data_IF_922755081643
#
_entry.id   IF_922755081643
#
_cell.length_a   1.000
_cell.length_b   1.000
_cell.length_c   1.000
_cell.angle_alpha   90.00
_cell.angle_beta   90.00
_cell.angle_gamma   90.00
#
_symmetry.space_group_name_H-M   'P 1'
#
loop_
_entity.id
_entity.type
_entity.pdbx_description
1 polymer ?
#
# COMPACT_ATOMS: atom_id res chain seq x y z
N UNK A 1 -40.24 -62.64 7.27
CA UNK A 1 -39.16 -62.17 7.38
C UNK A 1 -39.09 -60.44 7.40
N UNK A 2 -39.02 -60.02 8.89
CA UNK A 2 -39.27 -58.37 8.41
C UNK A 2 -37.65 -57.86 9.01
N UNK A 3 -37.38 -57.02 7.95
CA UNK A 3 -36.37 -55.94 8.05
C UNK A 3 -36.02 -55.22 8.90
N UNK A 4 -34.91 -55.15 9.71
CA UNK A 4 -34.01 -55.38 10.70
C UNK A 4 -34.53 -53.59 10.84
N UNK A 5 -34.73 -52.94 11.86
CA UNK A 5 -35.48 -51.91 12.23
C UNK A 5 -34.05 -51.23 11.91
N UNK A 6 -33.19 -51.49 12.54
CA UNK A 6 -31.40 -50.55 12.46
C UNK A 6 -30.51 -50.56 11.19
N UNK A 7 -31.60 -51.09 9.92
CA UNK A 7 -30.80 -50.42 8.26
C UNK A 7 -31.76 -48.61 8.18
N UNK A 8 -32.47 -48.74 8.25
CA UNK A 8 -33.10 -47.57 7.91
C UNK A 8 -32.48 -46.59 8.44
N UNK A 9 -31.98 -46.87 9.90
CA UNK A 9 -30.38 -45.92 10.61
C UNK A 9 -29.28 -45.45 10.01
N UNK A 10 -29.26 -46.39 9.79
CA UNK A 10 -27.48 -46.69 9.22
C UNK A 10 -27.24 -46.33 7.79
N UNK A 11 -28.57 -46.41 6.74
CA UNK A 11 -28.30 -45.72 6.16
C UNK A 11 -28.63 -44.24 5.61
N UNK A 12 -29.75 -43.55 6.66
CA UNK A 12 -29.31 -42.16 6.97
C UNK A 12 -28.60 -41.66 7.00
N UNK A 13 -27.40 -42.42 8.24
CA UNK A 13 -25.81 -41.71 8.89
C UNK A 13 -25.38 -42.08 8.00
N UNK A 14 -24.90 -43.01 7.19
CA UNK A 14 -24.24 -43.09 5.84
C UNK A 14 -24.57 -42.04 4.70
N UNK A 15 -25.58 -41.56 4.80
CA UNK A 15 -26.06 -40.53 3.79
C UNK A 15 -25.86 -39.52 4.19
N UNK A 16 -26.21 -38.89 5.52
CA UNK A 16 -25.73 -37.34 5.62
C UNK A 16 -24.16 -37.43 6.03
N UNK A 17 -23.36 -38.69 6.08
CA UNK A 17 -22.16 -38.79 6.85
C UNK A 17 -21.64 -37.88 4.76
N UNK A 18 -21.89 -38.94 3.69
CA UNK A 18 -21.74 -38.30 2.38
C UNK A 18 -22.01 -37.29 2.09
N UNK A 19 -22.97 -36.64 2.24
CA UNK A 19 -24.00 -35.68 1.88
C UNK A 19 -22.63 -34.52 2.94
N UNK A 20 -22.35 -34.35 3.62
CA UNK A 20 -21.87 -33.78 4.08
C UNK A 20 -20.59 -33.69 3.98
N UNK A 21 -19.67 -34.34 3.73
CA UNK A 21 -18.11 -35.15 3.13
C UNK A 21 -17.89 -34.63 2.07
N UNK A 22 -18.98 -34.99 1.23
CA UNK A 22 -19.10 -34.15 -0.17
C UNK A 22 -18.88 -32.50 -0.37
N UNK A 23 -19.90 -31.88 0.26
CA UNK A 23 -19.64 -30.41 0.62
C UNK A 23 -18.79 -29.96 1.42
N UNK A 24 -17.83 -30.70 2.49
CA UNK A 24 -16.80 -29.99 2.82
C UNK A 24 -15.81 -30.28 2.07
N UNK A 25 -15.63 -31.11 1.11
CA UNK A 25 -14.43 -31.57 0.26
C UNK A 25 -14.23 -30.70 -1.06
N UNK A 26 -15.66 -30.18 -1.03
CA UNK A 26 -15.58 -29.15 -2.43
C UNK A 26 -15.83 -27.58 -2.10
N UNK A 27 -15.70 -27.93 -0.82
CA UNK A 27 -15.07 -26.45 0.26
C UNK A 27 -13.96 -26.08 -0.14
N UNK A 28 -13.22 -27.14 0.62
CA UNK A 28 -11.76 -27.61 0.91
C UNK A 28 -10.97 -27.22 -0.46
N UNK A 29 -11.58 -27.98 -1.22
CA UNK A 29 -10.97 -28.08 -2.81
C UNK A 29 -11.12 -26.81 -3.31
N UNK A 30 -12.54 -26.28 -3.35
CA UNK A 30 -12.39 -24.65 -4.11
C UNK A 30 -11.32 -23.24 -3.20
N UNK A 31 -11.53 -23.88 -2.06
CA UNK A 31 -10.22 -22.19 -1.53
C UNK A 31 -8.90 -23.00 -1.38
N UNK A 32 -8.63 -24.71 -2.12
CA UNK A 32 -7.46 -24.70 -2.20
C UNK A 32 -6.82 -24.20 -4.07
N UNK A 33 -8.23 -24.23 -4.32
CA UNK A 33 -8.16 -23.90 -6.31
C UNK A 33 -7.74 -22.59 -5.98
N UNK A 34 -8.45 -21.76 -5.70
CA UNK A 34 -8.51 -20.47 -5.36
C UNK A 34 -7.14 -19.61 -4.84
N UNK A 35 -6.72 -20.22 -3.72
CA UNK A 35 -5.42 -19.86 -3.64
C UNK A 35 -3.90 -20.50 -4.33
N UNK A 36 -4.22 -21.28 -4.98
CA UNK A 36 -3.49 -22.15 -6.30
C UNK A 36 -3.39 -21.22 -7.27
N UNK A 37 -4.87 -20.89 -7.96
CA UNK A 37 -4.73 -19.78 -8.91
C UNK A 37 -4.58 -18.18 -8.57
N UNK A 38 -4.45 -18.14 -7.52
CA UNK A 38 -4.00 -16.71 -6.45
C UNK A 38 -2.15 -16.90 -6.45
N UNK A 39 -1.75 -17.84 -6.79
CA UNK A 39 -0.06 -17.86 -7.02
C UNK A 39 0.66 -17.87 -7.87
N UNK A 40 -0.43 -17.44 -9.07
CA UNK A 40 0.33 -17.72 -10.97
C UNK A 40 0.36 -16.24 -10.87
N UNK A 41 -0.56 -15.02 -10.25
CA UNK A 41 -0.44 -14.12 -10.73
C UNK A 41 0.33 -13.00 -9.77
N UNK A 42 1.19 -12.46 -11.07
CA UNK A 42 2.63 -11.22 -10.81
C UNK A 42 1.93 -10.71 -9.60
N UNK A 43 2.58 -10.95 -8.36
CA UNK A 43 2.43 -9.24 -7.41
C UNK A 43 2.98 -8.43 -7.56
N UNK A 44 3.20 -7.58 -7.58
CA UNK A 44 4.29 -6.17 -7.76
C UNK A 44 4.94 -6.23 -5.88
N UNK A 45 6.20 -6.26 -6.25
CA UNK A 45 7.12 -6.40 -5.24
C UNK A 45 7.37 -4.73 -4.21
N UNK A 46 6.78 -4.44 -3.42
CA UNK A 46 6.91 -3.13 -3.14
C UNK A 46 7.84 -2.96 -2.17
N UNK A 47 8.33 -1.73 -2.23
CA UNK A 47 9.56 -1.60 -0.36
C UNK A 47 8.51 -0.01 -0.31
N UNK A 48 8.38 -0.59 1.50
CA UNK A 48 7.52 0.65 1.64
C UNK A 48 8.76 1.79 2.51
N UNK A 49 8.76 2.69 2.44
CA UNK A 49 9.34 3.51 2.99
C UNK A 49 8.32 4.52 4.70
N UNK A 50 9.21 4.57 5.53
CA UNK A 50 8.62 5.06 6.64
C UNK A 50 7.89 3.49 7.61
N UNK A 51 8.43 3.17 8.51
CA UNK A 51 7.76 2.56 9.87
C UNK A 51 6.88 2.91 10.54
N UNK A 52 6.12 4.64 10.45
CA UNK A 52 5.36 4.80 11.29
C UNK A 52 3.41 4.52 10.87
N UNK A 53 2.78 5.35 11.52
CA UNK A 53 1.55 5.20 11.26
C UNK A 53 0.96 5.06 10.32
N UNK A 54 1.55 5.37 8.99
CA UNK A 54 1.01 5.53 7.50
C UNK A 54 1.24 4.30 7.16
N UNK A 55 2.84 3.66 7.18
CA UNK A 55 3.51 2.45 6.86
C UNK A 55 2.52 1.21 7.31
N UNK A 56 2.57 1.45 8.71
CA UNK A 56 1.76 0.22 9.69
C UNK A 56 0.34 0.15 8.78
N UNK A 57 -0.34 1.06 8.52
CA UNK A 57 -1.98 1.09 8.03
C UNK A 57 -1.57 0.70 6.56
N UNK A 58 -0.82 0.90 5.57
CA UNK A 58 -0.82 0.64 4.23
C UNK A 58 0.03 -0.82 4.36
N UNK A 59 0.82 -0.73 4.78
CA UNK A 59 1.31 -2.67 5.39
C UNK A 59 0.05 -3.40 5.34
N UNK A 60 -0.50 -3.38 6.43
CA UNK A 60 -1.30 -3.85 7.56
C UNK A 60 -2.65 -4.72 6.42
N UNK A 61 -3.10 -3.32 5.56
CA UNK A 61 -4.35 -3.26 4.54
C UNK A 61 -3.98 -4.21 3.06
N UNK A 62 -3.00 -3.91 2.89
CA UNK A 62 -1.79 -4.35 1.37
C UNK A 62 -2.23 -6.35 2.02
N UNK A 63 -1.81 -6.56 3.58
CA UNK A 63 -1.87 -7.87 4.06
C UNK A 63 -3.09 -8.60 3.94
N UNK A 64 -4.01 -8.21 4.54
CA UNK A 64 -5.34 -8.29 4.54
C UNK A 64 -6.28 -8.25 3.66
N UNK A 65 -5.78 -7.73 2.80
CA UNK A 65 -6.64 -7.79 1.32
C UNK A 65 -6.00 -8.53 -0.02
N UNK A 66 -6.16 -10.10 0.08
CA UNK A 66 -5.62 -10.90 -1.03
C UNK A 66 -5.84 -9.86 -2.41
N UNK A 67 -6.68 -9.54 -2.78
CA UNK A 67 -7.24 -8.83 -4.30
C UNK A 67 -5.90 -7.94 -4.58
N UNK A 68 -5.32 -7.29 -3.75
CA UNK A 68 -4.51 -6.77 -3.94
C UNK A 68 -2.85 -6.86 -4.56
N UNK A 69 -2.92 -7.43 -5.62
CA UNK A 69 -1.69 -7.42 -6.78
C UNK A 69 -0.06 -6.96 -6.05
N UNK A 70 -0.19 -6.54 -4.59
CA UNK A 70 0.86 -6.07 -4.08
C UNK A 70 1.55 -6.53 -2.87
N UNK A 71 3.03 -7.19 -2.70
CA UNK A 71 3.21 -8.01 -1.82
C UNK A 71 4.88 -6.73 -1.10
N UNK A 72 4.21 -6.34 0.47
CA UNK A 72 5.18 -5.49 0.68
C UNK A 72 6.24 -6.66 0.98
N UNK A 73 7.75 -6.80 0.39
CA UNK A 73 8.81 -6.93 1.11
C UNK A 73 10.05 -6.80 2.10
N UNK A 74 9.76 -5.55 1.89
CA UNK A 74 10.16 -5.05 3.26
C UNK A 74 10.37 -3.49 3.73
N UNK A 75 10.46 -2.65 4.49
CA UNK A 75 10.30 -1.49 5.42
C UNK A 75 11.86 -0.45 5.29
N UNK A 76 11.71 0.58 4.92
CA UNK A 76 12.88 1.47 5.69
C UNK A 76 12.54 2.34 6.31
N UNK A 77 13.04 2.72 7.30
CA UNK A 77 12.93 3.82 8.23
C UNK A 77 14.21 4.25 9.19
N UNK A 78 14.15 5.85 8.75
CA UNK A 78 15.37 6.87 9.26
C UNK A 78 15.47 6.22 10.64
N UNK A 79 14.67 5.87 11.99
CA UNK A 79 14.69 5.11 12.95
C UNK A 79 15.67 4.49 12.97
N UNK A 80 16.64 4.77 13.21
CA UNK A 80 17.87 3.23 13.63
C UNK A 80 16.94 2.32 14.97
N UNK A 81 16.26 2.78 15.61
CA UNK A 81 15.81 1.98 16.97
C UNK A 81 14.73 0.53 15.98
N UNK A 82 14.62 0.64 14.95
CA UNK A 82 13.45 0.07 14.25
C UNK A 82 14.48 -0.82 13.25
N UNK A 83 15.53 -0.75 13.31
CA UNK A 83 15.99 -1.22 12.16
C UNK A 83 15.92 -2.94 12.76
N UNK A 84 16.21 -3.77 12.03
CA UNK A 84 16.15 -5.15 12.17
C UNK A 84 15.11 -5.49 13.24
N UNK A 85 13.99 -4.79 13.08
CA UNK A 85 12.93 -5.38 13.71
C UNK A 85 11.72 -5.41 12.47
N UNK A 86 10.45 -5.85 12.80
CA UNK A 86 9.36 -6.16 11.90
C UNK A 86 7.84 -5.57 12.10
N UNK A 87 7.39 -5.24 10.92
CA UNK A 87 6.01 -4.32 10.97
C UNK A 87 5.22 -5.21 10.65
N UNK A 88 3.94 -5.58 11.04
CA UNK A 88 2.70 -7.16 10.53
C UNK A 88 4.20 -8.23 9.66
N UNK A 89 5.20 -8.05 10.18
CA UNK A 89 5.97 -9.49 9.44
C UNK A 89 6.61 -9.04 8.53
N UNK A 90 6.69 -8.23 7.98
CA UNK A 90 7.77 -7.46 7.05
C UNK A 90 8.81 -6.79 7.65
N UNK A 91 10.35 -7.21 7.07
CA UNK A 91 11.46 -6.53 7.93
C UNK A 91 11.53 -5.12 7.91
N UNK A 92 11.83 -4.33 8.78
CA UNK A 92 12.97 -3.28 8.83
C UNK A 92 14.60 -3.19 8.59
N UNK A 93 14.12 -2.66 7.30
CA UNK A 93 15.99 -2.74 6.91
C UNK A 93 17.09 -1.60 7.01
N UNK A 94 16.50 -0.62 7.48
CA UNK A 94 17.37 0.30 8.40
C UNK A 94 16.95 1.31 7.12
N UNK A 95 17.81 2.85 7.49
CA UNK A 95 18.04 4.25 6.56
C UNK A 95 18.00 4.52 5.18
N UNK A 96 17.07 5.24 4.84
CA UNK A 96 16.35 5.80 3.49
C UNK A 96 17.84 5.53 2.55
N UNK A 97 18.94 5.45 2.77
CA UNK A 97 20.27 5.35 2.07
C UNK A 97 20.42 4.17 1.48
N UNK A 98 19.84 3.19 2.12
CA UNK A 98 19.38 1.87 1.81
C UNK A 98 18.57 1.44 0.01
N UNK A 99 18.04 2.35 0.20
CA UNK A 99 16.49 2.29 -1.02
C UNK A 99 17.36 1.41 -2.14
N UNK A 100 18.61 2.21 -2.64
CA UNK A 100 18.94 1.23 -3.72
C UNK A 100 19.47 0.15 -3.97
N UNK A 101 20.11 -0.18 -2.55
CA UNK A 101 21.00 -1.70 -2.32
C UNK A 101 19.70 -2.90 -2.39
N UNK A 102 18.46 -2.09 -1.30
CA UNK A 102 17.30 -2.86 -1.13
C UNK A 102 16.33 -3.45 -2.51
N UNK A 103 16.55 -1.97 -3.17
CA UNK A 103 15.96 -2.91 -4.10
C UNK A 103 16.43 -3.56 -5.21
N UNK A 104 17.83 -3.30 -5.56
CA UNK A 104 18.18 -4.50 -6.51
C UNK A 104 18.39 -5.81 -5.87
N UNK A 105 18.67 -5.85 -4.33
CA UNK A 105 18.71 -7.21 -3.62
C UNK A 105 17.88 -8.10 -3.28
N UNK A 106 16.81 -7.00 -3.40
CA UNK A 106 15.16 -7.80 -2.96
C UNK A 106 14.29 -7.85 -4.34
N UNK A 107 14.28 -7.13 -5.40
CA UNK A 107 13.81 -7.16 -6.97
C UNK A 107 12.42 -6.55 -6.42
N UNK A 108 12.76 -5.68 -6.07
CA UNK A 108 11.60 -4.51 -6.13
C UNK A 108 10.91 -3.94 -7.19
N UNK A 109 10.34 -4.13 -7.18
CA UNK A 109 9.78 -3.42 -8.43
C UNK A 109 9.25 -2.02 -8.42
N UNK A 110 8.64 -1.64 -7.09
CA UNK A 110 7.95 -0.15 -7.06
C UNK A 110 8.47 -0.07 -5.41
N UNK A 111 8.32 1.68 -5.50
CA UNK A 111 8.89 2.10 -3.79
C UNK A 111 7.52 2.75 -3.62
N UNK A 112 7.06 3.04 -1.88
CA UNK A 112 5.72 3.18 -1.41
C UNK A 112 6.11 3.92 -0.62
N UNK A 113 6.44 5.73 -0.50
CA UNK A 113 6.79 6.49 0.13
C UNK A 113 5.55 6.94 1.38
N UNK A 114 5.77 6.33 2.82
CA UNK A 114 4.48 6.51 3.64
C UNK A 114 4.79 7.46 4.58
N UNK A 115 5.52 8.56 4.56
CA UNK A 115 5.77 9.52 5.38
C UNK A 115 5.33 11.11 4.91
N UNK A 116 4.13 10.80 5.40
CA UNK A 116 2.85 12.11 5.49
C UNK A 116 3.67 13.30 6.13
N UNK A 117 4.33 13.04 7.47
CA UNK A 117 4.93 13.78 8.11
C UNK A 117 6.41 14.61 7.80
N UNK A 118 6.96 14.10 6.96
CA UNK A 118 8.18 14.48 6.42
C UNK A 118 8.38 15.32 6.21
N UNK A 119 9.64 16.45 6.24
CA UNK A 119 9.73 17.72 5.92
C UNK A 119 10.15 17.70 4.82
N UNK A 120 9.97 18.72 3.66
CA UNK A 120 10.38 18.49 2.23
C UNK A 120 11.49 17.94 1.91
N UNK A 121 12.86 18.51 2.50
CA UNK A 121 13.84 18.33 2.59
C UNK A 121 14.14 16.65 2.49
N UNK A 122 13.56 16.34 3.43
CA UNK A 122 13.63 14.66 4.14
C UNK A 122 13.17 13.66 2.61
N UNK A 123 12.07 14.18 2.35
CA UNK A 123 11.10 14.20 1.20
C UNK A 123 11.83 13.67 -0.18
N UNK A 124 12.84 15.13 -0.53
CA UNK A 124 13.32 15.28 -1.96
C UNK A 124 14.62 14.24 -1.59
N UNK A 125 15.18 14.10 -0.40
CA UNK A 125 16.27 12.99 -0.28
C UNK A 125 15.93 11.83 -0.96
N UNK A 126 14.50 11.05 0.28
CA UNK A 126 14.35 10.05 -0.46
C UNK A 126 13.54 9.87 -1.67
N UNK A 127 13.03 10.32 -2.63
CA UNK A 127 12.84 10.58 -3.92
C UNK A 127 14.32 10.45 -4.50
N UNK A 128 15.33 11.52 -4.46
CA UNK A 128 16.59 10.73 -5.06
C UNK A 128 17.22 9.88 -4.54
N UNK A 129 16.77 8.74 -4.12
CA UNK A 129 17.35 7.84 -3.73
C UNK A 129 16.59 6.66 -4.43
N UNK A 130 15.22 6.82 -4.47
CA UNK A 130 14.37 5.77 -5.19
C UNK A 130 14.48 6.22 -6.68
N UNK A 131 14.54 7.28 -6.74
CA UNK A 131 15.14 7.67 -8.43
C UNK A 131 16.71 7.09 -8.78
N UNK A 132 17.85 6.87 -7.83
CA UNK A 132 18.99 6.32 -7.99
C UNK A 132 18.99 4.84 -8.17
N UNK A 133 17.64 4.25 -8.00
CA UNK A 133 17.56 2.78 -7.86
C UNK A 133 16.34 2.39 -8.89
N UNK A 134 16.31 3.42 -10.30
CA UNK A 134 15.69 3.57 -11.73
C UNK A 134 14.67 2.71 -11.27
N UNK A 135 13.71 2.82 -10.05
CA UNK A 135 12.14 2.37 -9.77
C UNK A 135 11.19 3.28 -9.43
N UNK A 136 10.06 2.23 -9.89
CA UNK A 136 8.64 3.53 -9.48
C UNK A 136 8.48 3.96 -8.44
N UNK A 137 8.22 5.08 -8.33
CA UNK A 137 7.62 5.14 -6.87
C UNK A 137 6.38 5.78 -6.58
N UNK A 138 5.96 5.84 -5.89
CA UNK A 138 4.60 6.51 -5.56
C UNK A 138 4.12 7.15 -3.90
N UNK A 139 3.76 8.34 -3.49
CA UNK A 139 3.33 8.54 -2.48
C UNK A 139 2.56 8.33 -1.97
N UNK A 140 2.16 8.32 -0.82
CA UNK A 140 1.01 8.12 0.00
C UNK A 140 0.38 9.18 0.51
N UNK A 141 -0.33 9.93 0.45
CA UNK A 141 -0.99 11.04 0.40
C UNK A 141 -1.11 11.32 2.37
N UNK A 142 -1.06 12.34 2.61
CA UNK A 142 -1.44 12.61 4.23
C UNK A 142 -2.70 12.76 4.21
N UNK A 143 -3.61 12.20 4.12
CA UNK A 143 -5.41 12.05 4.70
C UNK A 143 -5.66 11.17 5.48
N UNK A 144 -6.61 12.03 6.31
CA UNK A 144 -7.34 11.34 7.60
C UNK A 144 -7.89 9.99 7.49
N UNK A 145 -8.55 9.72 5.99
CA UNK A 145 -9.07 7.94 5.48
C UNK A 145 -7.74 7.55 6.06
N UNK A 146 -6.33 7.19 5.72
CA UNK A 146 -5.42 6.20 6.33
C UNK A 146 -5.85 5.91 7.83
N UNK A 147 -6.24 6.61 8.52
CA UNK A 147 -6.06 6.26 10.01
C UNK A 147 -7.40 5.35 10.18
N UNK A 148 -8.89 5.87 8.84
CA UNK A 148 -10.02 5.22 8.98
C UNK A 148 -9.89 4.12 8.29
N UNK A 149 -8.59 2.97 8.28
CA UNK A 149 -8.18 1.34 7.47
C UNK A 149 -8.91 2.02 6.01
N UNK A 150 -8.74 2.80 5.11
CA UNK A 150 -10.11 3.16 4.12
C UNK A 150 -8.45 3.49 3.07
N UNK A 151 -7.16 2.53 2.93
CA UNK A 151 -6.15 3.25 2.13
C UNK A 151 -6.73 2.78 0.72
N UNK A 152 -7.28 3.36 0.09
CA UNK A 152 -7.91 3.01 -1.64
C UNK A 152 -6.53 3.42 -2.58
N UNK A 153 -5.70 2.04 -2.67
CA UNK A 153 -4.52 1.97 -3.79
C UNK A 153 -4.67 2.80 -4.79
N UNK A 154 -6.20 3.30 -5.63
CA UNK A 154 -6.14 3.88 -6.29
C UNK A 154 -5.79 4.86 -5.88
N UNK A 155 -5.82 5.93 -4.88
CA UNK A 155 -5.39 7.04 -4.60
C UNK A 155 -3.45 7.33 -4.06
N UNK A 156 -3.05 6.33 -4.82
CA UNK A 156 -1.51 6.14 -4.85
C UNK A 156 -1.25 7.24 -6.30
N UNK A 157 -1.14 8.46 -5.37
CA UNK A 157 -0.68 9.31 -6.61
C UNK A 157 0.90 8.94 -7.29
N UNK A 158 0.72 9.36 -8.47
CA UNK A 158 2.18 8.83 -9.53
C UNK A 158 2.42 10.49 -9.74
N UNK A 159 3.82 10.78 -8.70
CA UNK A 159 4.33 12.32 -8.11
C UNK A 159 4.66 12.46 -9.90
N UNK A 160 4.14 13.56 -10.15
CA UNK A 160 4.93 14.04 -11.21
C UNK A 160 6.04 14.87 -10.66
N UNK A 161 7.67 14.96 -11.31
CA UNK A 161 8.52 15.56 -11.05
C UNK A 161 9.04 17.08 -10.23
N UNK A 162 7.52 17.58 -10.95
CA UNK A 162 7.38 18.74 -10.64
C UNK A 162 6.76 19.70 -9.49
N UNK A 163 6.00 18.23 -8.77
CA UNK A 163 5.45 18.18 -7.38
C UNK A 163 6.68 18.57 -6.60
N UNK A 164 7.78 17.73 -6.23
CA UNK A 164 8.41 17.43 -5.76
C UNK A 164 9.73 18.34 -5.50
N UNK A 165 9.26 19.28 -6.68
CA UNK A 165 10.40 20.17 -6.70
C UNK A 165 9.88 21.76 -5.81
N UNK A 166 9.37 21.42 -4.43
CA UNK A 166 8.96 22.60 -3.55
C UNK A 166 8.97 24.35 -4.36
N UNK A 167 7.96 24.50 -4.95
CA UNK A 167 8.07 26.00 -4.87
C UNK A 167 7.93 26.17 -3.53
N UNK A 168 8.84 26.37 -3.07
CA UNK A 168 8.78 27.10 -1.54
C UNK A 168 7.39 28.47 -2.00
N UNK A 169 6.35 27.98 -1.40
CA UNK A 169 5.12 28.85 -1.26
C UNK A 169 6.02 30.49 -0.98
N UNK A 170 5.78 31.02 -2.40
CA UNK A 170 6.65 32.40 -2.44
C UNK A 170 5.19 32.91 -1.60
N UNK A 171 5.55 33.29 -0.23
CA UNK A 171 5.30 34.28 0.68
C UNK A 171 5.01 35.55 -0.12
N UNK A 172 3.65 35.71 -1.01
CA UNK A 172 3.65 36.80 -1.79
C UNK A 172 2.96 37.74 -0.45
N UNK A 173 3.97 38.61 -1.06
CA UNK A 173 3.97 40.21 0.03
C UNK A 173 2.82 40.49 -0.29
N UNK A 174 1.35 40.39 0.88
CA UNK A 174 0.32 41.23 0.75
C UNK A 174 0.58 42.63 0.34
N UNK A 175 1.40 43.41 1.25
CA UNK A 175 1.38 45.04 0.80
C UNK A 175 1.73 45.07 -0.73
N UNK A 176 3.07 44.24 -1.25
CA UNK A 176 3.80 44.55 -2.57
C UNK A 176 2.27 44.14 -3.22
N UNK A 177 1.33 42.89 -3.60
CA UNK A 177 0.28 42.55 -4.36
C UNK A 177 -0.74 43.61 -3.90
N UNK A 178 -1.05 44.51 -2.89
CA UNK A 178 -2.07 45.82 -3.06
C UNK A 178 -1.40 46.85 -3.26
N UNK A 179 -0.54 47.30 -3.57
CA UNK A 179 0.59 47.95 -4.17
C UNK A 179 0.77 47.80 -5.95
N UNK A 180 0.09 46.85 -6.14
CA UNK A 180 0.35 46.33 -7.80
C UNK A 180 -1.10 46.29 -8.25
N UNK A 181 -1.87 45.90 -7.74
CA UNK A 181 -3.16 45.94 -8.36
C UNK A 181 -4.45 46.92 -8.02
N UNK A 182 -4.10 47.63 -6.71
CA UNK A 182 -5.46 48.85 -6.03
C UNK A 182 -5.15 49.73 -7.48
N UNK A 183 -6.27 50.04 -7.67
CA UNK A 183 -6.97 51.13 -9.37
C UNK A 183 -6.42 50.38 -10.58
N UNK A 184 -6.16 49.06 -10.53
CA UNK A 184 -6.34 48.35 -11.63
C UNK A 184 -7.24 47.30 -12.08
N UNK A 185 -7.57 47.52 -13.39
CA UNK A 185 -8.72 46.31 -13.65
C UNK A 185 -7.87 44.86 -14.09
N UNK A 186 -8.12 43.60 -13.53
CA UNK A 186 -7.61 42.63 -13.66
C UNK A 186 -8.01 41.23 -14.40
N UNK A 187 -7.39 40.99 -15.64
CA UNK A 187 -7.92 39.68 -16.61
C UNK A 187 -7.11 38.74 -15.84
N UNK A 188 -8.44 37.60 -15.06
CA UNK A 188 -7.58 36.40 -14.45
C UNK A 188 -8.28 35.07 -15.52
N UNK A 189 -7.38 34.61 -16.40
CA UNK A 189 -7.28 33.64 -17.44
C UNK A 189 -6.99 32.34 -16.79
N UNK A 190 -8.15 31.05 -16.62
CA UNK A 190 -7.25 29.87 -16.44
C UNK A 190 -8.17 29.82 -14.78
N UNK A 191 -9.22 30.59 -14.49
CA UNK A 191 -9.27 30.45 -12.88
C UNK A 191 -10.31 29.05 -12.47
N UNK A 192 -10.15 28.45 -13.21
CA UNK A 192 -11.45 27.29 -13.01
C UNK A 192 -10.33 26.31 -13.76
N UNK A 193 -9.09 26.17 -13.58
CA UNK A 193 -8.49 25.10 -14.22
C UNK A 193 -8.43 24.28 -12.80
N UNK A 194 -8.16 22.97 -12.77
CA UNK A 194 -7.84 22.42 -11.40
C UNK A 194 -6.49 21.67 -11.51
#
# INVERSE_FOLDING_TARGET
>A
EGIPKSIPIIEWGVYIFLAGGVRVAVRVGREQLKANTRSTQYKTRVLIVGAGDAGAAFCSQVLSTPDFLIQPIAIIDDDLAKTGQSLSGVPIMGPSENIPNTVESMQIDMVVIAIPSATPEQRARIVDYARKAHVEFRILPATDELLKGNVSISKLRRVDVSDLLGRAETQLDDQALQATFTNKTVLITGAAGT
#
